data_IF_655468260548
#
_entry.id   IF_655468260548
#
_cell.length_a   1.000
_cell.length_b   1.000
_cell.length_c   1.000
_cell.angle_alpha   90.00
_cell.angle_beta   90.00
_cell.angle_gamma   90.00
#
_symmetry.space_group_name_H-M   'P 1'
#
loop_
_entity.id
_entity.type
_entity.pdbx_description
1 polymer ?
#
# COMPACT_ATOMS: atom_id res chain seq x y z
N UNK A 1 -8.10 -5.03 2.73
CA UNK A 1 -7.78 -5.71 1.50
C UNK A 1 -6.63 -4.90 0.95
N UNK A 2 -5.18 -5.63 0.62
CA UNK A 2 -4.02 -5.40 -0.16
C UNK A 2 -4.08 -5.61 -1.62
N UNK A 3 -4.50 -4.53 -2.55
CA UNK A 3 -4.51 -4.39 -4.25
C UNK A 3 -2.94 -4.27 -4.59
N UNK A 4 -1.99 -3.81 -3.96
CA UNK A 4 -0.84 -3.24 -4.94
C UNK A 4 0.56 -3.28 -3.58
N UNK A 5 0.47 -3.61 -2.75
CA UNK A 5 1.40 -3.59 -1.62
C UNK A 5 0.97 -2.03 -1.09
N UNK A 6 -0.30 -2.21 -0.92
CA UNK A 6 -1.04 -0.61 -0.48
C UNK A 6 -1.88 -1.11 0.57
N UNK A 7 -2.14 -1.11 1.93
CA UNK A 7 -3.34 -1.29 2.83
C UNK A 7 -4.03 0.02 3.02
N UNK A 8 -5.64 -0.07 3.12
CA UNK A 8 -6.41 1.02 4.11
C UNK A 8 -7.01 0.98 5.77
N UNK A 9 -6.75 1.59 6.16
CA UNK A 9 -6.62 1.68 7.76
C UNK A 9 -7.30 3.23 7.51
N UNK A 10 -8.86 3.56 8.04
CA UNK A 10 -9.64 4.51 8.49
C UNK A 10 -9.61 5.59 7.09
N UNK A 11 -10.09 5.36 6.19
CA UNK A 11 -9.92 6.19 4.86
C UNK A 11 -8.78 6.72 4.22
N UNK A 12 -7.21 5.76 4.80
CA UNK A 12 -5.79 6.77 4.48
C UNK A 12 -5.38 5.32 4.08
N UNK A 13 -4.49 5.36 2.89
CA UNK A 13 -3.86 4.46 2.27
C UNK A 13 -2.38 4.71 2.63
N UNK A 14 -1.87 3.19 3.02
CA UNK A 14 -0.47 3.20 3.33
C UNK A 14 0.31 2.40 2.46
N UNK A 15 1.61 2.70 1.95
CA UNK A 15 2.18 1.66 1.10
C UNK A 15 3.35 1.00 1.84
N UNK A 16 3.27 -0.28 1.80
CA UNK A 16 4.14 -1.23 1.84
C UNK A 16 5.22 -1.32 0.96
N UNK A 17 4.91 -2.47 -0.08
CA UNK A 17 6.12 -2.82 -0.90
C UNK A 17 4.90 -3.46 -1.97
N UNK A 18 5.33 -3.78 -3.34
CA UNK A 18 4.54 -4.28 -4.24
C UNK A 18 4.33 -5.63 -4.12
N UNK A 19 5.51 -6.26 -3.40
CA UNK A 19 5.74 -8.05 -2.90
C UNK A 19 4.87 -8.43 -2.24
N UNK A 20 4.26 -7.69 -1.69
CA UNK A 20 2.79 -7.77 -0.54
C UNK A 20 1.49 -7.69 -1.22
N UNK A 21 1.20 -7.44 -2.28
CA UNK A 21 0.01 -7.25 -2.96
C UNK A 21 -0.44 -8.41 -3.03
N UNK A 22 -1.96 -8.05 -2.43
CA UNK A 22 -2.96 -9.79 -2.45
C UNK A 22 -2.73 -10.42 -1.35
N UNK A 23 -1.41 -10.12 -0.24
CA UNK A 23 -1.23 -11.18 0.88
C UNK A 23 -1.80 -10.42 1.85
N UNK A 24 -2.16 -11.24 2.95
CA UNK A 24 -2.78 -10.65 4.03
C UNK A 24 -1.80 -10.15 4.60
N UNK A 25 -1.37 -9.19 6.17
CA UNK A 25 -0.59 -8.79 6.70
C UNK A 25 -1.19 -7.93 8.08
N UNK A 26 -1.10 -8.69 9.19
CA UNK A 26 -1.28 -7.78 10.16
C UNK A 26 -0.87 -6.43 10.68
N UNK A 27 -2.44 -5.81 11.09
CA UNK A 27 -1.98 -4.31 11.17
C UNK A 27 -2.12 -4.45 13.13
N UNK A 28 -1.16 -3.47 13.90
CA UNK A 28 -1.25 -3.38 15.25
C UNK A 28 -1.24 -1.82 15.07
N UNK A 29 -1.69 -1.45 16.20
CA UNK A 29 -2.19 0.21 16.22
C UNK A 29 -1.83 0.23 17.92
N UNK A 30 -1.27 1.71 18.78
CA UNK A 30 -1.81 1.75 19.52
C UNK A 30 -2.57 2.65 20.15
N UNK A 31 -3.16 2.73 19.15
CA UNK A 31 -4.65 4.00 19.14
C UNK A 31 -4.98 4.43 17.88
N UNK A 32 -5.97 5.12 17.42
CA UNK A 32 -7.02 5.46 16.72
C UNK A 32 -6.67 7.24 16.18
N UNK A 33 -5.80 7.95 17.23
CA UNK A 33 -6.11 9.03 17.25
C UNK A 33 -4.39 9.47 16.04
N UNK A 34 -4.49 10.73 15.60
CA UNK A 34 -3.59 11.43 15.15
C UNK A 34 -2.15 11.30 16.02
N UNK A 35 -1.29 10.81 15.44
CA UNK A 35 0.01 11.02 15.91
C UNK A 35 0.78 8.82 16.66
N UNK A 36 -0.76 8.13 16.54
CA UNK A 36 -1.08 6.81 17.31
C UNK A 36 0.31 6.09 16.02
N UNK A 37 0.79 5.20 16.51
CA UNK A 37 1.89 4.57 15.49
C UNK A 37 0.54 2.91 14.77
N UNK A 38 0.90 3.04 13.64
CA UNK A 38 0.37 1.71 12.53
C UNK A 38 1.72 1.00 12.20
N UNK A 39 2.15 -0.20 13.06
CA UNK A 39 2.91 -1.35 12.85
C UNK A 39 1.95 -1.77 12.01
N UNK A 40 2.54 -2.67 10.34
CA UNK A 40 2.20 -3.22 9.71
C UNK A 40 3.70 -4.52 9.72
N UNK A 41 2.75 -5.64 10.03
CA UNK A 41 3.81 -7.24 9.73
C UNK A 41 3.65 -8.07 8.99
N UNK A 42 4.52 -8.77 8.81
CA UNK A 42 3.90 -10.13 7.99
C UNK A 42 3.41 -11.16 9.19
N UNK A 43 2.87 -12.55 8.78
CA UNK A 43 2.43 -13.60 9.99
C UNK A 43 3.46 -14.15 10.96
N UNK A 44 5.32 -13.67 10.52
CA UNK A 44 5.96 -14.18 11.14
C UNK A 44 6.68 -13.53 12.12
N UNK A 45 5.77 -12.05 12.29
CA UNK A 45 6.32 -11.09 12.77
C UNK A 45 7.08 -10.43 12.66
N UNK A 46 7.70 -10.22 11.46
CA UNK A 46 8.49 -8.79 10.98
C UNK A 46 8.07 -8.00 10.33
N UNK A 47 8.83 -6.49 10.79
CA UNK A 47 7.68 -5.39 10.43
C UNK A 47 8.31 -5.17 8.88
N UNK A 48 7.30 -4.42 8.56
CA UNK A 48 7.41 -4.31 6.68
C UNK A 48 6.92 -3.08 6.64
N UNK A 49 6.29 -2.07 8.08
CA UNK A 49 6.13 -0.69 7.75
C UNK A 49 5.73 -0.25 9.00
N UNK A 50 6.11 0.90 9.32
CA UNK A 50 5.67 1.30 10.62
C UNK A 50 5.46 3.07 10.15
N UNK A 51 4.24 3.41 10.66
CA UNK A 51 3.65 4.88 10.33
C UNK A 51 3.14 5.56 11.22
N UNK A 52 2.99 7.07 11.88
CA UNK A 52 2.39 7.52 12.56
C UNK A 52 1.33 7.96 11.92
N UNK A 53 -0.51 7.64 12.33
CA UNK A 53 -2.12 8.40 12.11
C UNK A 53 -1.44 9.74 12.31
N UNK A 54 -1.98 9.96 10.54
CA UNK A 54 -2.06 11.20 10.55
C UNK A 54 -2.70 12.51 10.86
N UNK A 55 -2.62 13.47 11.13
CA UNK A 55 -3.87 14.35 11.42
C UNK A 55 -5.26 13.85 10.84
N UNK A 56 -6.38 14.47 11.15
CA UNK A 56 -7.98 14.21 10.44
C UNK A 56 -7.68 15.12 8.97
N UNK A 57 -8.26 14.94 7.98
CA UNK A 57 -8.27 15.65 6.50
C UNK A 57 -7.44 15.04 6.13
N UNK A 58 -5.83 14.62 6.47
CA UNK A 58 -4.68 14.63 5.71
C UNK A 58 -4.63 13.14 5.15
N UNK A 59 -4.45 13.21 3.84
CA UNK A 59 -4.70 11.97 2.44
C UNK A 59 -2.88 11.65 1.79
N UNK A 60 -2.70 10.68 1.94
CA UNK A 60 -1.60 10.59 1.16
C UNK A 60 -2.29 10.24 -0.67
N UNK A 61 -2.14 11.24 -1.50
CA UNK A 61 -2.35 11.28 -2.56
C UNK A 61 -0.83 10.96 -3.40
N UNK A 62 -1.25 9.62 -4.55
CA UNK A 62 -0.11 9.74 -5.26
C UNK A 62 0.15 10.72 -5.58
N UNK A 63 1.59 10.60 -6.77
CA UNK A 63 2.24 11.66 -7.54
C UNK A 63 1.91 12.83 -8.18
N UNK A 64 0.14 12.43 -8.34
CA UNK A 64 -0.52 13.69 -8.76
C UNK A 64 -0.71 13.08 -10.71
N UNK A 65 0.48 12.12 -10.86
CA UNK A 65 1.17 11.61 -12.14
C UNK A 65 -0.27 10.39 -12.66
N UNK A 66 -1.19 11.13 -13.86
CA UNK A 66 -1.99 10.18 -14.52
C UNK A 66 -1.03 8.65 -14.51
N UNK A 67 -1.56 7.63 -14.97
CA UNK A 67 -1.21 6.03 -15.27
C UNK A 67 -0.69 6.23 -16.06
N UNK A 68 0.66 6.15 -16.36
CA UNK A 68 1.40 6.21 -18.10
C UNK A 68 0.50 5.25 -19.21
N UNK A 69 0.60 5.63 -20.16
CA UNK A 69 -0.34 5.09 -21.13
C UNK A 69 0.54 3.47 -21.16
N UNK A 70 -0.95 2.35 -21.21
CA UNK A 70 -0.07 1.20 -21.13
C UNK A 70 0.37 1.08 -22.44
N UNK A 71 1.80 0.65 -22.40
CA UNK A 71 1.89 0.09 -24.37
C UNK A 71 1.24 -0.78 -24.94
N UNK A 72 0.18 -0.41 -25.43
CA UNK A 72 -0.48 -1.34 -26.48
C UNK A 72 0.75 -2.08 -27.40
N UNK A 73 0.95 -3.72 -26.98
CA UNK A 73 2.14 -4.31 -27.89
C UNK A 73 1.06 -4.42 -28.61
N UNK A 74 1.66 -3.34 -29.90
CA UNK A 74 1.11 -4.02 -31.33
C UNK A 74 1.96 -4.67 -31.97
N UNK A 75 2.06 -5.71 -32.09
CA UNK A 75 3.01 -7.25 -32.91
C UNK A 75 2.58 -8.26 -32.18
N UNK A 76 1.94 -9.25 -32.80
CA UNK A 76 2.30 -10.79 -32.96
C UNK A 76 3.50 -10.75 -33.13
N UNK A 77 4.16 -11.77 -31.91
CA UNK A 77 5.68 -11.85 -32.05
C UNK A 77 5.30 -13.52 -33.09
N UNK A 78 5.69 -13.40 -34.35
CA UNK A 78 5.58 -14.91 -34.47
C UNK A 78 6.42 -15.61 -33.36
N UNK A 79 5.28 -16.47 -33.02
CA UNK A 79 6.26 -18.46 -32.72
C UNK A 79 6.48 -19.20 -33.80
N UNK A 80 8.03 -19.08 -33.79
CA UNK A 80 8.72 -19.92 -34.43
C UNK A 80 9.23 -20.97 -33.11
#
# INVERSE_FOLDING_TARGET
MSTAGTIHVDKVSYKIDVDHAFQQVPIVSDGAQAGDTIIVTDLDGEILAEHARPAPGIRYVGNGRPRGRRSKRSGASPQS
#
